data_IF_852934609890
#
_entry.id   IF_852934609890
#
_cell.length_a   1.000
_cell.length_b   1.000
_cell.length_c   1.000
_cell.angle_alpha   90.00
_cell.angle_beta   90.00
_cell.angle_gamma   90.00
#
_symmetry.space_group_name_H-M   'P 1'
#
loop_
_entity.id
_entity.type
_entity.pdbx_description
1 polymer ?
#
# COMPACT_ATOMS: atom_id res chain seq x y z
N UNK A 1 19.60 -54.38 -0.52
CA UNK A 1 19.13 -56.01 0.03
C UNK A 1 18.34 -55.72 0.49
N UNK A 2 16.98 -56.88 0.23
CA UNK A 2 15.51 -57.28 0.88
C UNK A 2 14.94 -55.90 1.51
N UNK A 3 13.57 -55.59 1.53
CA UNK A 3 12.37 -57.25 1.54
C UNK A 3 11.42 -55.93 1.48
N UNK A 4 10.11 -55.46 0.93
CA UNK A 4 9.14 -56.28 0.20
C UNK A 4 7.94 -56.21 1.10
N UNK A 5 6.73 -55.66 1.00
CA UNK A 5 5.39 -55.96 0.92
C UNK A 5 4.35 -55.62 1.97
N UNK A 6 3.51 -55.53 1.94
CA UNK A 6 2.30 -55.42 2.37
C UNK A 6 1.00 -54.31 2.15
N UNK A 7 0.53 -54.94 1.47
CA UNK A 7 -0.73 -54.10 0.74
C UNK A 7 -2.10 -54.99 1.74
N UNK A 8 -3.19 -54.51 1.63
CA UNK A 8 -4.57 -55.21 2.19
C UNK A 8 -5.18 -54.03 3.17
N UNK A 9 -6.46 -54.09 3.13
CA UNK A 9 -7.44 -53.63 2.13
C UNK A 9 -9.04 -53.76 2.40
N UNK A 10 -10.07 -52.90 2.31
CA UNK A 10 -10.76 -52.59 1.93
C UNK A 10 -11.80 -53.13 3.54
N UNK A 11 -12.29 -52.52 4.12
CA UNK A 11 -13.98 -52.65 5.05
C UNK A 11 -14.89 -51.70 4.42
N UNK A 12 -16.00 -51.79 3.44
CA UNK A 12 -17.20 -51.06 3.60
C UNK A 12 -17.90 -51.50 4.73
N UNK A 13 -18.98 -50.79 5.32
CA UNK A 13 -20.23 -51.60 6.14
C UNK A 13 -20.65 -50.22 6.82
N UNK A 14 -22.44 -49.70 6.09
CA UNK A 14 -23.33 -49.27 6.94
C UNK A 14 -23.52 -47.71 7.42
N UNK A 15 -24.23 -46.89 6.59
CA UNK A 15 -25.18 -46.11 7.48
C UNK A 15 -26.66 -47.50 8.47
N UNK A 16 -27.36 -46.85 9.44
CA UNK A 16 -28.11 -45.83 9.28
C UNK A 16 -28.29 -44.86 10.65
N UNK A 17 -28.78 -43.62 10.97
CA UNK A 17 -30.54 -44.14 10.66
C UNK A 17 -30.52 -42.72 11.27
N UNK A 18 -31.76 -41.85 10.70
CA UNK A 18 -32.05 -40.40 11.27
C UNK A 18 -32.96 -40.65 12.31
N UNK A 19 -32.89 -39.46 13.29
CA UNK A 19 -33.74 -39.05 14.04
C UNK A 19 -33.42 -37.70 14.15
N UNK A 20 -34.59 -36.83 13.82
CA UNK A 20 -35.12 -35.46 14.20
C UNK A 20 -35.98 -35.37 15.70
N UNK A 21 -35.61 -34.82 16.39
CA UNK A 21 -36.93 -33.97 17.19
C UNK A 21 -36.97 -32.43 17.14
N UNK A 22 -37.75 -31.69 16.25
CA UNK A 22 -39.18 -30.76 17.50
C UNK A 22 -38.27 -29.70 17.76
N UNK A 23 -38.33 -28.57 17.22
CA UNK A 23 -39.09 -27.19 17.56
C UNK A 23 -40.06 -27.53 18.85
N UNK A 24 -40.32 -26.64 19.87
CA UNK A 24 -41.37 -26.42 20.67
C UNK A 24 -40.80 -24.64 20.95
N UNK A 25 -41.70 -24.20 20.23
CA UNK A 25 -42.49 -22.60 20.47
C UNK A 25 -43.12 -22.21 22.14
N UNK A 26 -42.45 -21.62 22.71
CA UNK A 26 -43.40 -20.70 23.60
C UNK A 26 -43.55 -19.35 23.42
N UNK A 27 -44.47 -18.69 22.74
CA UNK A 27 -44.86 -17.13 22.94
C UNK A 27 -45.64 -16.89 23.94
N UNK A 28 -45.86 -15.78 24.82
CA UNK A 28 -46.72 -14.86 25.45
C UNK A 28 -47.51 -14.73 27.02
N UNK A 29 -46.81 -13.61 27.48
CA UNK A 29 -47.90 -12.86 28.19
C UNK A 29 -47.23 -13.14 29.79
N UNK A 30 -47.26 -12.22 30.63
CA UNK A 30 -48.10 -11.64 31.51
C UNK A 30 -47.77 -9.81 31.54
N UNK A 31 -48.82 -9.54 31.13
CA UNK A 31 -49.01 -7.52 31.96
C UNK A 31 -48.92 -7.16 33.25
N UNK A 32 -48.56 -6.03 32.96
CA UNK A 32 -48.89 -4.73 34.22
C UNK A 32 -49.23 -5.27 35.48
N UNK A 33 -48.06 -3.79 36.22
CA UNK A 33 -48.41 -3.34 37.26
C UNK A 33 -47.11 -2.52 38.30
N UNK A 34 -47.05 -1.73 38.46
CA UNK A 34 -47.12 -0.45 38.96
C UNK A 34 -46.38 0.63 38.78
N UNK A 35 -46.38 1.85 38.13
CA UNK A 35 -47.30 3.08 38.69
C UNK A 35 -46.28 3.53 39.88
N UNK A 36 -45.91 5.17 39.89
CA UNK A 36 -45.18 5.86 40.77
C UNK A 36 -43.62 5.69 40.53
N UNK A 37 -43.36 6.85 40.22
CA UNK A 37 -43.37 8.05 41.17
C UNK A 37 -42.68 9.21 39.90
N UNK A 38 -43.66 10.53 40.10
CA UNK A 38 -44.01 11.35 38.90
C UNK A 38 -43.10 12.76 39.66
N UNK A 39 -42.63 13.25 38.70
CA UNK A 39 -42.31 14.64 38.59
C UNK A 39 -41.25 14.86 39.43
N UNK A 40 -39.88 15.54 38.46
CA UNK A 40 -39.11 17.12 38.63
C UNK A 40 -38.25 17.00 37.62
N UNK A 41 -37.71 17.59 36.38
CA UNK A 41 -36.97 18.22 35.86
C UNK A 41 -37.12 19.04 34.31
N UNK A 42 -38.35 19.39 33.95
CA UNK A 42 -38.41 19.77 32.61
C UNK A 42 -38.26 21.83 32.78
N UNK A 43 -36.97 21.54 32.62
CA UNK A 43 -36.62 22.99 32.50
C UNK A 43 -34.60 23.30 31.76
N UNK A 44 -34.51 23.02 30.93
CA UNK A 44 -33.44 23.20 29.73
C UNK A 44 -33.67 23.11 28.41
N UNK A 45 -34.92 23.60 27.62
CA UNK A 45 -34.73 23.54 26.01
C UNK A 45 -35.04 25.05 25.63
N UNK A 46 -34.19 25.56 25.87
CA UNK A 46 -34.10 27.19 25.25
C UNK A 46 -32.55 27.77 24.99
N UNK A 47 -32.00 26.86 24.25
CA UNK A 47 -30.20 27.27 23.70
C UNK A 47 -29.67 26.38 22.49
N UNK A 48 -30.25 25.80 21.72
CA UNK A 48 -29.74 25.57 20.53
C UNK A 48 -29.71 26.97 19.32
N UNK A 49 -28.60 27.35 19.31
CA UNK A 49 -28.53 28.13 18.36
C UNK A 49 -28.28 27.30 16.94
N UNK A 50 -29.18 27.29 16.16
CA UNK A 50 -28.96 26.81 14.82
C UNK A 50 -28.00 27.26 14.41
N UNK A 51 -26.57 26.79 14.24
CA UNK A 51 -25.81 26.92 12.90
C UNK A 51 -26.62 26.82 11.98
N UNK A 52 -26.20 28.04 11.25
CA UNK A 52 -26.53 28.65 9.67
C UNK A 52 -25.18 27.57 8.88
N UNK A 53 -25.85 27.32 7.45
CA UNK A 53 -25.16 26.48 7.02
C UNK A 53 -24.16 27.68 6.33
N UNK A 54 -23.16 27.03 6.83
CA UNK A 54 -21.93 28.07 5.77
C UNK A 54 -22.65 28.20 4.30
N UNK A 55 -22.23 29.91 4.26
CA UNK A 55 -22.91 30.27 3.05
C UNK A 55 -22.12 29.97 1.95
N UNK A 56 -22.76 29.68 1.10
CA UNK A 56 -21.71 29.16 -0.93
C UNK A 56 -21.01 30.26 -0.89
N UNK A 57 -19.41 29.73 -0.30
CA UNK A 57 -18.23 30.12 -1.13
C UNK A 57 -18.07 31.09 -2.08
N UNK A 58 -18.34 31.83 -2.18
CA UNK A 58 -18.27 32.51 -3.91
C UNK A 58 -16.83 32.31 -4.07
N UNK A 59 -16.92 31.71 -5.60
CA UNK A 59 -15.80 31.43 -5.90
C UNK A 59 -14.61 32.93 -5.95
N UNK A 60 -13.82 32.40 -5.45
CA UNK A 60 -12.64 33.59 -4.64
C UNK A 60 -12.14 34.40 -6.03
N UNK A 61 -11.87 35.20 -7.26
CA UNK A 61 -11.32 35.25 -8.23
C UNK A 61 -9.75 34.73 -8.18
N UNK A 62 -9.15 33.94 -8.80
CA UNK A 62 -7.41 33.81 -8.18
C UNK A 62 -6.58 35.23 -8.04
N UNK A 63 -5.86 35.06 -7.33
CA UNK A 63 -4.81 36.17 -7.24
C UNK A 63 -3.93 36.22 -7.57
N UNK A 64 -3.14 37.62 -7.66
CA UNK A 64 -1.72 36.68 -8.79
C UNK A 64 -0.95 36.25 -8.51
N UNK A 65 -0.57 35.78 -6.83
CA UNK A 65 -0.12 34.92 -5.93
C UNK A 65 -0.74 33.74 -6.19
N UNK A 66 -1.71 33.31 -6.67
CA UNK A 66 -2.41 31.85 -7.16
C UNK A 66 -2.15 31.73 -8.36
N UNK A 67 -2.01 32.43 -9.09
CA UNK A 67 -1.24 32.39 -10.52
C UNK A 67 -0.02 32.03 -10.59
N UNK A 68 0.74 32.60 -9.81
CA UNK A 68 2.37 32.33 -9.58
C UNK A 68 2.42 30.63 -9.22
N UNK A 69 1.76 30.90 -7.90
CA UNK A 69 1.92 29.27 -7.87
C UNK A 69 1.54 28.29 -8.33
N UNK A 70 0.43 28.47 -9.17
CA UNK A 70 -0.50 27.58 -10.03
C UNK A 70 0.92 27.16 -11.49
N UNK A 71 1.26 28.32 -11.80
CA UNK A 71 2.87 28.48 -12.58
C UNK A 71 3.97 27.50 -12.09
N UNK A 72 4.42 27.30 -10.93
CA UNK A 72 5.22 26.67 -10.12
C UNK A 72 4.75 25.31 -10.02
N UNK A 73 3.61 24.91 -9.43
CA UNK A 73 2.88 24.10 -9.32
C UNK A 73 3.21 23.17 -10.66
N UNK A 74 2.54 23.48 -11.64
CA UNK A 74 2.43 23.08 -13.00
C UNK A 74 3.97 22.49 -13.78
N UNK A 75 5.14 23.55 -13.35
CA UNK A 75 6.43 23.62 -13.62
C UNK A 75 6.79 22.02 -12.70
N UNK A 76 6.35 22.15 -11.69
CA UNK A 76 6.72 20.82 -11.31
C UNK A 76 6.41 19.86 -11.56
N UNK A 77 5.29 19.34 -11.71
CA UNK A 77 4.56 18.55 -12.46
C UNK A 77 5.25 17.85 -13.85
N UNK A 78 5.35 19.03 -14.82
CA UNK A 78 5.48 18.74 -15.71
C UNK A 78 7.33 18.22 -16.15
N UNK A 79 8.05 19.17 -15.24
CA UNK A 79 9.00 18.96 -15.17
C UNK A 79 9.87 17.74 -14.67
N UNK A 80 9.34 17.61 -13.72
CA UNK A 80 10.11 16.20 -12.41
C UNK A 80 9.45 15.29 -12.98
N UNK A 81 8.08 15.33 -13.61
CA UNK A 81 7.98 13.31 -14.42
C UNK A 81 8.78 13.41 -15.53
N UNK A 82 8.86 14.15 -16.15
CA UNK A 82 9.99 13.97 -17.80
C UNK A 82 11.24 13.81 -16.84
N UNK A 83 12.02 14.00 -16.19
CA UNK A 83 12.65 13.32 -15.43
C UNK A 83 12.83 11.84 -14.45
N UNK A 84 11.55 11.73 -14.26
CA UNK A 84 10.87 10.32 -13.38
C UNK A 84 9.98 9.64 -14.50
N UNK A 85 9.93 9.45 -15.57
CA UNK A 85 9.02 8.83 -16.52
C UNK A 85 8.57 7.62 -16.09
N UNK A 86 8.75 6.39 -15.50
CA UNK A 86 8.51 5.24 -14.70
C UNK A 86 7.41 5.98 -13.57
N UNK A 87 7.94 7.16 -12.84
CA UNK A 87 6.81 7.76 -12.21
C UNK A 87 5.73 8.66 -12.64
N UNK A 88 5.83 9.04 -13.66
CA UNK A 88 5.05 9.60 -14.25
C UNK A 88 3.74 8.63 -14.56
N UNK A 89 4.30 7.28 -15.23
CA UNK A 89 3.49 6.15 -15.66
C UNK A 89 2.63 6.19 -14.89
N UNK A 90 3.39 5.68 -13.51
CA UNK A 90 2.87 5.08 -12.28
C UNK A 90 1.77 6.34 -11.50
N UNK A 91 1.44 7.65 -11.91
CA UNK A 91 0.69 8.72 -11.73
C UNK A 91 -0.48 8.85 -12.47
N UNK A 92 -0.22 7.80 -13.52
CA UNK A 92 -0.76 7.88 -14.82
C UNK A 92 -0.89 9.28 -16.04
N UNK A 93 0.31 9.77 -15.51
CA UNK A 93 0.96 10.64 -17.05
C UNK A 93 1.91 9.64 -17.98
N UNK A 94 1.18 9.88 -19.18
CA UNK A 94 1.30 9.10 -20.16
C UNK A 94 2.41 9.78 -21.38
N UNK A 95 2.62 10.57 -20.56
CA UNK A 95 3.24 11.54 -21.88
C UNK A 95 4.82 10.92 -21.85
N UNK A 96 5.80 10.33 -21.12
CA UNK A 96 7.19 10.02 -21.12
C UNK A 96 6.98 8.56 -21.01
N UNK A 97 5.90 7.70 -21.88
CA UNK A 97 5.82 6.01 -21.23
C UNK A 97 7.06 5.37 -21.89
N UNK A 98 7.34 6.04 -23.34
CA UNK A 98 8.76 5.16 -23.83
C UNK A 98 9.88 5.01 -23.19
N UNK A 99 9.75 6.52 -22.16
CA UNK A 99 11.59 6.81 -21.45
C UNK A 99 11.93 6.16 -20.34
N UNK A 100 12.49 6.15 -19.95
CA UNK A 100 13.59 5.24 -18.62
C UNK A 100 14.12 6.20 -17.63
N UNK A 101 14.35 6.03 -16.48
CA UNK A 101 14.74 6.98 -15.81
C UNK A 101 16.28 7.32 -15.68
N UNK A 102 17.11 8.47 -15.51
CA UNK A 102 18.67 8.77 -15.46
C UNK A 102 18.64 8.77 -14.30
N UNK A 103 19.29 7.06 -13.79
CA UNK A 103 19.66 7.03 -12.31
C UNK A 103 21.48 7.76 -11.65
N UNK A 104 22.16 8.32 -13.15
CA UNK A 104 23.03 8.37 -12.97
C UNK A 104 23.67 9.80 -11.78
N UNK A 105 24.47 9.83 -11.53
CA UNK A 105 24.99 11.29 -10.93
C UNK A 105 24.94 12.22 -11.18
N UNK A 106 24.42 12.56 -12.49
CA UNK A 106 24.16 13.38 -12.92
C UNK A 106 22.71 13.90 -13.30
N UNK A 107 22.10 12.70 -13.56
CA UNK A 107 20.42 12.05 -13.21
C UNK A 107 20.10 13.12 -11.78
N UNK A 108 20.41 12.37 -11.23
CA UNK A 108 20.21 12.58 -9.64
C UNK A 108 20.32 14.87 -9.19
N UNK A 109 21.41 14.95 -9.88
CA UNK A 109 22.11 16.27 -9.90
C UNK A 109 21.23 17.18 -10.87
N UNK A 110 20.42 16.87 -11.95
CA UNK A 110 19.08 17.31 -12.11
C UNK A 110 18.23 18.02 -11.84
N UNK A 111 17.58 16.27 -10.89
CA UNK A 111 16.51 16.80 -10.17
C UNK A 111 16.84 17.71 -8.91
N UNK A 112 17.85 17.32 -8.10
CA UNK A 112 18.36 18.35 -6.87
C UNK A 112 18.39 20.07 -7.57
N UNK A 113 18.67 20.08 -8.79
CA UNK A 113 19.06 21.45 -8.96
C UNK A 113 17.54 22.35 -9.66
N UNK A 114 16.64 21.38 -10.13
CA UNK A 114 15.15 21.68 -10.32
C UNK A 114 14.29 21.98 -9.20
N UNK A 115 14.73 21.07 -7.81
CA UNK A 115 13.98 20.74 -6.96
C UNK A 115 14.64 22.29 -5.93
N UNK A 116 15.43 22.56 -6.30
CA UNK A 116 16.11 23.94 -5.49
C UNK A 116 15.35 25.26 -6.35
N UNK A 117 15.55 25.13 -7.58
CA UNK A 117 14.85 26.15 -8.17
C UNK A 117 13.51 26.71 -8.33
N UNK A 118 12.12 25.32 -7.92
CA UNK A 118 11.75 25.67 -7.43
C UNK A 118 11.14 26.00 -6.09
N UNK A 119 11.81 25.69 -5.03
CA UNK A 119 11.73 25.61 -3.72
C UNK A 119 12.44 27.18 -3.33
N UNK A 120 13.16 27.49 -4.33
CA UNK A 120 13.55 29.41 -3.87
C UNK A 120 12.32 30.34 -4.66
N UNK A 121 11.65 29.56 -5.69
CA UNK A 121 10.44 30.20 -6.33
C UNK A 121 9.42 30.30 -5.33
N UNK A 122 8.99 29.13 -4.36
CA UNK A 122 7.76 29.00 -4.02
C UNK A 122 8.32 29.76 -2.31
N UNK A 123 9.48 29.75 -1.61
CA UNK A 123 9.72 30.83 -0.69
C UNK A 123 9.52 32.34 -1.26
N UNK A 124 9.80 32.62 -2.11
CA UNK A 124 9.46 33.88 -2.64
C UNK A 124 8.14 34.39 -2.88
N UNK A 125 7.06 33.58 -2.83
CA UNK A 125 5.43 34.19 -2.74
C UNK A 125 5.21 34.57 -1.00
N UNK A 126 4.27 35.24 -1.11
CA UNK A 126 4.02 35.87 0.03
C UNK A 126 2.78 35.01 0.55
N UNK A 127 2.86 34.11 1.26
CA UNK A 127 1.59 32.65 2.05
C UNK A 127 0.14 33.45 1.97
N UNK A 128 0.24 34.79 2.71
CA UNK A 128 -1.15 35.62 3.22
C UNK A 128 -1.44 36.00 1.97
N UNK A 129 -1.24 36.07 0.25
CA UNK A 129 -2.26 36.46 -0.43
C UNK A 129 -2.44 35.38 -1.59
N UNK A 130 -1.74 34.23 -0.84
CA UNK A 130 -2.39 32.63 -1.45
C UNK A 130 -3.58 32.14 -1.00
N UNK A 131 -4.36 32.18 -1.68
CA UNK A 131 -5.78 31.33 -1.32
C UNK A 131 -5.54 30.13 0.04
N UNK A 132 -6.61 30.04 0.54
CA UNK A 132 -6.31 28.84 1.74
C UNK A 132 -6.07 27.25 1.01
N UNK A 133 -6.43 26.98 -0.25
CA UNK A 133 -6.04 25.84 -0.60
C UNK A 133 -4.58 26.01 -1.25
N UNK A 134 -4.54 26.72 -2.17
CA UNK A 134 -2.82 27.16 -2.43
C UNK A 134 -2.04 27.22 -0.98
N UNK A 135 -2.46 27.85 0.00
CA UNK A 135 -1.57 27.81 1.32
C UNK A 135 -0.95 26.27 1.72
N UNK A 136 -2.43 25.16 1.64
CA UNK A 136 -1.85 24.33 2.42
C UNK A 136 -1.17 23.45 0.66
N UNK A 137 -1.33 23.54 -0.30
CA UNK A 137 -0.21 23.18 -2.04
C UNK A 137 0.95 23.76 -1.71
N UNK A 138 0.93 24.83 -1.61
CA UNK A 138 2.60 25.50 -1.85
C UNK A 138 3.17 24.87 -0.18
N UNK A 139 2.55 24.71 1.33
CA UNK A 139 3.45 23.81 2.50
C UNK A 139 3.87 22.24 1.84
N UNK A 140 2.73 21.60 1.23
CA UNK A 140 2.70 20.41 0.79
C UNK A 140 4.38 20.13 -0.21
N UNK A 141 4.12 21.20 -1.25
CA UNK A 141 5.35 21.36 -2.14
C UNK A 141 6.56 21.30 -1.50
N UNK A 142 6.49 22.54 -0.89
CA UNK A 142 8.04 22.79 0.00
C UNK A 142 8.33 21.50 0.58
N UNK A 143 7.67 20.94 1.56
CA UNK A 143 8.11 20.02 2.11
C UNK A 143 8.38 18.66 1.43
N UNK A 144 7.73 18.41 0.32
CA UNK A 144 8.12 17.46 -0.84
C UNK A 144 9.55 17.86 -1.29
N UNK A 145 9.89 19.31 -2.46
CA UNK A 145 11.10 19.72 -2.28
C UNK A 145 12.20 19.58 -1.30
N UNK A 146 12.46 19.82 -0.37
CA UNK A 146 12.77 19.78 0.43
C UNK A 146 13.17 18.25 0.95
N UNK A 147 12.00 17.57 1.13
CA UNK A 147 12.55 16.21 0.90
C UNK A 147 13.21 15.56 0.27
N UNK A 148 12.93 15.65 -1.40
CA UNK A 148 13.80 15.39 -2.64
C UNK A 148 15.28 15.60 -2.62
N UNK A 149 15.64 16.70 -2.19
CA UNK A 149 16.68 17.46 -1.90
C UNK A 149 17.58 16.60 -0.47
N UNK A 150 16.78 16.19 0.54
CA UNK A 150 17.82 15.58 1.32
C UNK A 150 17.97 14.46 1.28
N UNK A 151 16.55 13.22 0.44
CA UNK A 151 16.87 11.98 0.18
C UNK A 151 18.30 12.08 -1.04
N UNK A 152 18.53 12.76 -1.47
CA UNK A 152 19.94 12.64 -2.48
C UNK A 152 21.21 13.25 -1.88
N UNK A 153 20.95 14.28 -1.15
CA UNK A 153 21.90 14.81 -1.03
C UNK A 153 22.59 14.36 0.25
N UNK A 154 21.77 14.01 1.54
CA UNK A 154 22.35 13.22 2.66
C UNK A 154 21.83 12.14 3.20
N UNK A 155 20.84 11.87 2.74
CA UNK A 155 20.20 10.10 3.11
C UNK A 155 21.03 9.34 2.16
N UNK A 156 21.38 9.78 0.58
CA UNK A 156 21.97 9.00 -0.53
C UNK A 156 21.48 7.80 -0.74
N UNK A 157 20.19 7.26 -0.55
CA UNK A 157 19.92 6.22 -0.19
C UNK A 157 20.03 5.59 -1.96
N UNK A 158 20.15 6.40 -2.82
CA UNK A 158 20.70 5.66 -4.49
C UNK A 158 21.86 5.40 -4.01
N UNK A 159 22.66 5.19 -3.45
CA UNK A 159 24.66 5.17 -3.44
C UNK A 159 24.16 3.59 -2.59
N UNK A 160 23.53 3.26 -1.36
CA UNK A 160 23.17 2.08 -0.96
C UNK A 160 21.94 0.80 -0.73
N UNK A 161 20.80 1.35 -1.09
CA UNK A 161 20.09 0.81 -1.14
C UNK A 161 19.51 0.58 -3.24
N UNK A 162 20.25 -1.04 -3.11
CA UNK A 162 19.85 -1.70 -4.84
C UNK A 162 18.54 -2.08 -4.77
N UNK A 163 17.71 -1.95 -3.80
CA UNK A 163 15.86 -2.50 -3.99
C UNK A 163 14.91 -1.15 -4.73
N UNK A 164 15.29 0.00 -4.85
CA UNK A 164 14.61 1.15 -5.68
C UNK A 164 14.96 0.94 -6.94
N UNK A 165 16.43 0.51 -7.18
CA UNK A 165 16.48 -0.49 -8.84
C UNK A 165 15.76 -1.38 -9.31
N UNK A 166 15.63 -2.10 -8.45
CA UNK A 166 15.13 -3.45 -8.67
C UNK A 166 13.65 -3.15 -8.79
N UNK A 167 13.24 -2.21 -7.70
CA UNK A 167 11.86 -1.30 -8.24
C UNK A 167 11.35 -0.90 -9.32
N UNK A 168 12.14 0.33 -9.96
CA UNK A 168 12.36 1.03 -10.86
C UNK A 168 12.57 -0.09 -12.40
N UNK A 169 13.34 -0.88 -12.28
CA UNK A 169 13.53 -2.22 -13.68
C UNK A 169 12.02 -2.68 -13.97
N UNK A 170 11.48 -3.49 -12.69
CA UNK A 170 9.94 -4.33 -12.86
C UNK A 170 9.41 -3.26 -13.11
N UNK A 171 8.88 -1.60 -12.58
CA UNK A 171 8.11 -1.15 -12.61
C UNK A 171 7.89 -0.33 -14.18
N UNK A 172 8.87 -0.79 -15.20
CA UNK A 172 9.65 -0.27 -16.28
C UNK A 172 8.30 -1.00 -17.00
N UNK A 173 8.24 -2.05 -16.79
CA UNK A 173 7.80 -3.32 -18.00
C UNK A 173 6.64 -3.06 -16.99
N UNK A 174 6.30 -3.32 -15.71
CA UNK A 174 4.73 -4.13 -15.38
C UNK A 174 3.90 -2.23 -15.04
N UNK A 175 4.42 -1.41 -15.13
CA UNK A 175 3.37 -0.31 -15.57
C UNK A 175 2.84 -0.53 -16.99
N UNK A 176 3.32 -0.46 -17.57
CA UNK A 176 2.67 -0.59 -19.05
C UNK A 176 1.88 -1.64 -19.72
N UNK A 177 2.51 -2.74 -19.14
CA UNK A 177 1.45 -3.86 -19.66
C UNK A 177 0.82 -4.35 -18.44
N UNK A 178 0.85 -4.02 -17.91
CA UNK A 178 -0.76 -4.68 -16.62
C UNK A 178 -2.22 -3.85 -16.15
N UNK A 179 -1.67 -2.77 -17.01
CA UNK A 179 -2.78 -1.58 -17.32
C UNK A 179 -3.25 -1.37 -18.49
N UNK A 180 -5.01 -1.70 -18.52
CA UNK A 180 -5.38 -1.15 -19.87
C UNK A 180 -5.38 0.38 -19.93
N UNK A 181 -4.75 1.57 -20.34
CA UNK A 181 -4.83 2.93 -20.13
C UNK A 181 -4.59 3.32 -21.84
N UNK A 182 -4.20 2.41 -22.56
CA UNK A 182 -3.62 2.60 -24.09
C UNK A 182 -3.81 1.48 -24.97
N UNK A 183 -3.71 1.70 -26.35
CA UNK A 183 -4.19 0.29 -27.14
C UNK A 183 -2.77 -0.52 -26.74
N UNK A 184 -2.98 -1.70 -26.68
CA UNK A 184 -1.78 -2.79 -26.58
C UNK A 184 -0.48 -2.28 -27.74
N UNK A 185 -0.65 -2.30 -29.11
CA UNK A 185 0.31 -1.96 -29.59
C UNK A 185 0.78 -0.67 -29.35
N UNK A 186 0.62 0.51 -28.79
CA UNK A 186 1.19 1.59 -28.31
C UNK A 186 1.80 1.25 -27.21
N UNK A 187 1.31 0.07 -26.50
CA UNK A 187 2.03 -0.18 -24.78
C UNK A 187 3.34 -1.40 -25.32
N UNK A 188 3.12 -1.49 -26.18
CA UNK A 188 4.07 -2.76 -26.59
C UNK A 188 5.14 -2.00 -27.56
N UNK A 189 4.93 -0.84 -27.68
CA UNK A 189 5.49 -0.13 -28.66
C UNK A 189 6.52 0.54 -27.28
N UNK A 190 6.03 1.39 -26.41
CA UNK A 190 6.54 2.08 -25.35
C UNK A 190 7.27 1.04 -24.32
N UNK A 191 7.07 -0.18 -24.38
CA UNK A 191 8.06 -0.91 -23.31
C UNK A 191 8.84 -1.62 -24.23
N UNK A 192 9.38 -1.89 -25.59
CA UNK A 192 10.00 -2.23 -26.29
C UNK A 192 11.17 -0.89 -26.43
N UNK A 193 10.78 0.59 -26.12
CA UNK A 193 11.80 1.51 -25.87
C UNK A 193 12.58 1.13 -24.46
N UNK A 194 11.94 1.15 -23.53
CA UNK A 194 12.26 1.08 -22.24
C UNK A 194 13.29 -0.16 -22.26
N UNK A 195 12.76 -1.21 -22.93
CA UNK A 195 13.92 -2.21 -22.94
C UNK A 195 14.73 -2.39 -23.51
N UNK A 196 14.52 -1.65 -24.65
CA UNK A 196 16.18 -0.87 -24.96
C UNK A 196 16.91 -0.37 -24.73
N UNK A 197 16.60 0.19 -23.50
CA UNK A 197 17.19 1.46 -21.99
C UNK A 197 17.55 0.65 -21.24
N UNK A 198 17.40 -0.60 -20.74
CA UNK A 198 17.19 -1.26 -19.69
C UNK A 198 19.10 -1.67 -19.67
N UNK A 199 19.86 -2.00 -20.71
CA UNK A 199 21.22 -2.15 -20.33
C UNK A 199 21.62 -0.68 -19.54
N UNK A 200 21.29 0.73 -20.51
CA UNK A 200 21.51 1.73 -20.07
C UNK A 200 21.58 1.85 -18.45
N UNK A 201 20.17 1.41 -18.02
CA UNK A 201 20.15 1.98 -16.82
C UNK A 201 21.07 0.91 -15.77
N UNK A 202 21.11 -0.42 -16.06
CA UNK A 202 21.62 -1.17 -15.10
C UNK A 202 23.16 -1.25 -15.15
N UNK A 203 23.63 -0.33 -15.99
CA UNK A 203 25.17 -0.14 -15.87
C UNK A 203 25.30 1.17 -15.24
N UNK A 204 24.32 1.98 -15.22
CA UNK A 204 24.73 3.78 -14.27
C UNK A 204 24.38 2.88 -12.54
N UNK A 205 23.04 2.02 -12.66
CA UNK A 205 23.10 1.41 -11.29
C UNK A 205 24.49 0.85 -10.72
N UNK A 206 25.18 0.25 -11.73
CA UNK A 206 26.86 -0.86 -10.94
C UNK A 206 27.70 0.62 -10.26
N UNK A 207 27.47 1.95 -11.76
CA UNK A 207 28.58 3.36 -11.34
C UNK A 207 28.35 3.88 -9.79
N UNK A 208 26.71 3.79 -9.42
CA UNK A 208 25.95 4.64 -8.39
C UNK A 208 25.91 3.91 -7.30
N UNK A 209 26.09 2.59 -7.51
CA UNK A 209 25.96 1.58 -6.16
C UNK A 209 27.41 1.95 -5.41
N UNK A 210 27.58 1.83 -3.94
CA UNK A 210 28.47 1.88 -3.30
C UNK A 210 28.41 0.54 -2.51
N UNK A 211 29.18 -0.54 -2.85
CA UNK A 211 28.78 -2.28 -2.43
C UNK A 211 28.89 -1.88 -1.08
N UNK A 212 29.83 -1.07 -0.07
CA UNK A 212 30.19 -0.98 1.17
C UNK A 212 29.00 -0.75 1.67
N UNK A 213 28.77 0.14 1.27
CA UNK A 213 27.46 1.23 2.00
C UNK A 213 26.26 0.19 1.88
N UNK A 214 26.34 -0.89 1.34
CA UNK A 214 24.80 -1.32 0.97
C UNK A 214 24.28 -2.71 2.10
N UNK A 215 23.12 -2.60 2.98
CA UNK A 215 22.81 -3.49 3.77
C UNK A 215 23.04 -4.87 3.06
N UNK A 216 23.62 -6.20 4.14
CA UNK A 216 23.48 -7.49 3.00
C UNK A 216 22.12 -7.71 3.08
N UNK A 217 20.99 -7.86 3.97
CA UNK A 217 19.57 -7.89 3.56
C UNK A 217 19.41 -7.16 2.28
N UNK A 218 19.43 -6.46 1.92
CA UNK A 218 19.23 -5.58 0.39
C UNK A 218 19.80 -6.03 -0.46
N UNK A 219 21.16 -6.41 -0.17
CA UNK A 219 21.52 -7.32 -1.62
C UNK A 219 20.71 -8.70 -1.87
N UNK A 220 21.02 -9.46 -0.83
CA UNK A 220 20.51 -10.80 -0.97
C UNK A 220 19.11 -10.51 -1.33
N UNK A 221 18.24 -9.40 -1.07
CA UNK A 221 17.02 -9.03 -1.77
C UNK A 221 17.13 -8.91 -2.98
N UNK A 222 17.87 -8.02 -3.49
CA UNK A 222 18.01 -7.89 -4.67
C UNK A 222 18.40 -8.51 -5.45
N UNK A 223 19.04 -9.48 -5.31
CA UNK A 223 20.30 -11.01 -5.71
C UNK A 223 18.62 -11.88 -6.24
N UNK A 224 17.71 -11.79 -5.15
CA UNK A 224 16.07 -12.82 -5.26
C UNK A 224 15.49 -12.27 -6.07
N UNK A 225 15.52 -10.82 -6.23
CA UNK A 225 14.32 -10.01 -6.89
C UNK A 225 14.63 -9.93 -8.54
N UNK A 226 15.70 -9.51 -8.26
CA UNK A 226 16.04 -8.92 -10.48
C UNK A 226 16.18 -9.63 -10.97
N UNK A 227 15.49 -11.03 -11.06
CA UNK A 227 15.44 -12.15 -12.06
C UNK A 227 14.11 -12.38 -12.54
N UNK A 228 13.22 -11.55 -11.47
CA UNK A 228 11.49 -11.18 -12.07
C UNK A 228 11.07 -10.44 -12.95
N UNK A 229 12.36 -9.19 -13.48
CA UNK A 229 12.00 -8.71 -14.58
C UNK A 229 12.09 -9.84 -15.67
N UNK A 230 12.54 -10.62 -15.93
CA UNK A 230 12.46 -12.06 -16.56
C UNK A 230 11.35 -12.12 -16.83
N UNK A 231 10.70 -12.40 -16.14
CA UNK A 231 9.60 -13.49 -15.80
C UNK A 231 8.39 -12.40 -16.40
N UNK A 232 8.27 -11.14 -16.11
CA UNK A 232 7.42 -9.53 -16.35
C UNK A 232 7.52 -10.03 -17.83
N UNK A 233 8.65 -10.03 -18.96
CA UNK A 233 8.63 -10.02 -19.97
C UNK A 233 8.17 -11.36 -20.85
N UNK A 234 8.29 -12.36 -19.80
CA UNK A 234 8.16 -13.79 -20.40
C UNK A 234 6.23 -14.20 -20.56
N UNK A 235 5.89 -13.01 -19.25
CA UNK A 235 4.27 -13.15 -19.09
C UNK A 235 3.41 -12.37 -19.49
N UNK A 236 4.25 -10.88 -19.79
CA UNK A 236 3.16 -10.13 -20.08
C UNK A 236 3.95 -9.32 -21.34
N UNK A 237 5.27 -9.68 -21.96
CA UNK A 237 5.28 -8.84 -22.98
C UNK A 237 5.25 -10.15 -24.71
N UNK A 238 5.74 -11.22 -24.15
CA UNK A 238 6.33 -12.44 -25.15
C UNK A 238 4.98 -12.46 -25.82
N UNK A 239 3.69 -13.07 -25.22
CA UNK A 239 2.70 -13.41 -25.15
C UNK A 239 1.80 -12.48 -26.44
N UNK A 240 1.88 -11.20 -26.24
CA UNK A 240 1.75 -10.42 -27.26
C UNK A 240 2.06 -9.84 -28.38
N UNK A 241 2.95 -10.45 -28.56
CA UNK A 241 3.73 -9.95 -29.97
C UNK A 241 3.06 -10.37 -31.06
N UNK A 242 1.90 -10.90 -31.34
CA UNK A 242 1.29 -11.44 -32.28
C UNK A 242 0.80 -10.46 -33.02
N UNK A 243 0.03 -8.96 -31.95
CA UNK A 243 -0.40 -8.32 -32.42
C UNK A 243 0.11 -7.02 -33.08
N UNK A 244 1.46 -6.98 -32.96
CA UNK A 244 2.51 -6.18 -33.47
C UNK A 244 2.97 -6.45 -35.71
N UNK A 245 2.61 -5.27 -36.30
CA UNK A 245 3.21 -5.83 -37.68
C UNK A 245 4.75 -6.51 -37.38
N UNK A 246 5.24 -6.73 -38.39
CA UNK A 246 6.40 -7.87 -38.26
C UNK A 246 7.56 -7.14 -38.41
N UNK A 247 7.57 -6.06 -38.67
CA UNK A 247 8.87 -5.28 -38.73
C UNK A 247 9.09 -4.83 -37.45
N UNK A 248 8.07 -4.18 -36.51
CA UNK A 248 7.89 -3.54 -34.86
C UNK A 248 8.25 -4.85 -33.98
N UNK A 249 7.51 -6.01 -34.45
CA UNK A 249 7.64 -7.09 -33.60
C UNK A 249 9.53 -7.86 -33.47
N UNK A 250 10.10 -7.30 -35.22
CA UNK A 250 11.73 -7.58 -35.18
C UNK A 250 12.43 -6.97 -33.91
N UNK A 251 11.47 -5.51 -33.95
CA UNK A 251 12.45 -4.97 -33.11
C UNK A 251 12.53 -4.77 -31.45
N UNK A 252 10.42 -5.37 -31.03
CA UNK A 252 10.64 -5.47 -30.02
C UNK A 252 11.17 -6.80 -29.32
N UNK A 253 11.39 -7.36 -30.65
CA UNK A 253 12.38 -8.96 -30.22
C UNK A 253 13.77 -9.06 -29.80
N UNK A 254 14.08 -7.90 -30.42
CA UNK A 254 15.69 -7.72 -30.48
C UNK A 254 15.76 -6.82 -28.74
N UNK A 255 15.12 -6.19 -28.97
CA UNK A 255 14.44 -5.25 -27.56
C UNK A 255 15.22 -5.88 -26.22
N UNK A 256 14.01 -6.69 -25.99
CA UNK A 256 13.73 -7.93 -25.15
C UNK A 256 15.32 -8.68 -25.26
N UNK A 257 15.78 -9.17 -26.29
CA UNK A 257 16.86 -10.14 -26.42
C UNK A 257 18.24 -9.48 -25.38
N UNK A 258 18.22 -7.68 -25.86
CA UNK A 258 19.63 -7.22 -25.13
C UNK A 258 18.97 -6.76 -23.82
N UNK A 259 17.23 -6.41 -23.48
CA UNK A 259 17.12 -6.30 -21.93
C UNK A 259 17.78 -7.66 -21.14
N UNK A 260 17.18 -8.84 -21.40
CA UNK A 260 17.32 -10.27 -21.06
C UNK A 260 18.86 -10.43 -20.60
N UNK A 261 19.72 -9.98 -21.68
CA UNK A 261 21.20 -10.08 -21.42
C UNK A 261 21.85 -9.37 -20.21
N UNK A 262 21.15 -7.64 -20.63
CA UNK A 262 21.84 -7.11 -19.27
C UNK A 262 21.20 -7.23 -17.76
N UNK A 263 19.65 -7.89 -18.16
CA UNK A 263 19.62 -8.47 -16.69
C UNK A 263 20.34 -9.60 -15.89
N UNK A 264 20.64 -10.43 -16.60
CA UNK A 264 21.63 -11.35 -16.53
C UNK A 264 22.99 -11.04 -16.16
N UNK A 265 23.27 -10.38 -16.86
CA UNK A 265 24.99 -9.45 -16.85
C UNK A 265 24.88 -8.63 -15.13
N UNK A 266 23.60 -7.92 -14.82
CA UNK A 266 23.71 -7.42 -13.62
C UNK A 266 22.90 -8.40 -12.70
N UNK A 267 22.46 -9.49 -12.79
CA UNK A 267 22.89 -10.72 -11.52
C UNK A 267 24.05 -11.05 -11.31
N UNK A 268 24.17 -11.39 -11.98
CA UNK A 268 26.09 -11.84 -12.03
C UNK A 268 26.83 -10.83 -11.28
N UNK A 269 26.76 -9.48 -11.53
CA UNK A 269 27.83 -8.32 -10.80
C UNK A 269 26.24 -8.07 -9.12
N UNK A 270 25.34 -8.81 -9.19
CA UNK A 270 24.67 -8.46 -7.59
C UNK A 270 25.35 -9.60 -7.04
N UNK A 271 25.62 -11.09 -7.90
CA UNK A 271 26.18 -11.82 -6.90
C UNK A 271 27.89 -12.18 -6.71
N UNK A 272 28.67 -11.55 -7.27
CA UNK A 272 30.08 -11.80 -7.74
C UNK A 272 30.61 -10.61 -7.10
N UNK A 273 29.79 -9.19 -7.15
CA UNK A 273 30.19 -7.89 -6.54
C UNK A 273 29.59 -7.45 -5.52
N UNK A 274 28.05 -7.31 -5.42
CA UNK A 274 27.27 -6.31 -4.54
C UNK A 274 27.07 -7.22 -3.53
N UNK A 275 26.42 -8.48 -3.24
CA UNK A 275 26.68 -9.04 -2.24
C UNK A 275 27.67 -9.46 -1.12
N UNK A 276 28.94 -9.79 -1.93
CA UNK A 276 30.26 -10.23 -1.18
C UNK A 276 30.45 -9.00 -0.87
N UNK A 277 30.24 -7.90 -1.16
CA UNK A 277 30.98 -6.78 -0.18
C UNK A 277 29.76 -5.51 0.33
N UNK A 278 28.55 -5.90 0.58
CA UNK A 278 27.32 -5.52 1.32
C UNK A 278 27.78 -5.90 2.86
N UNK A 279 28.33 -4.66 3.32
CA UNK A 279 28.63 -4.89 4.78
C UNK A 279 27.82 -3.23 5.76
N UNK A 280 27.05 -2.55 4.89
CA UNK A 280 26.26 -1.76 5.36
C UNK A 280 25.36 -1.96 6.38
N UNK A 281 25.13 -1.16 7.19
CA UNK A 281 24.04 -1.24 8.71
C UNK A 281 22.70 -1.13 7.91
N UNK A 282 21.49 -1.48 8.16
CA UNK A 282 20.36 -1.35 7.30
C UNK A 282 19.78 -0.53 8.78
N UNK A 283 20.32 0.05 9.99
CA UNK A 283 20.39 0.82 10.80
C UNK A 283 20.34 2.23 10.56
N UNK A 284 19.90 3.51 9.96
CA UNK A 284 20.15 4.64 9.56
C UNK A 284 20.90 5.73 10.35
N UNK A 285 20.23 5.14 11.77
CA UNK A 285 20.78 6.45 12.89
C UNK A 285 19.79 7.38 12.99
N UNK A 286 20.08 8.31 14.68
CA UNK A 286 19.12 8.88 14.23
C UNK A 286 19.23 10.04 13.62
N UNK A 287 20.64 10.47 13.55
CA UNK A 287 20.73 11.79 12.55
C UNK A 287 20.23 11.81 11.14
N UNK A 288 20.31 10.54 10.16
CA UNK A 288 19.29 10.25 9.12
C UNK A 288 17.64 9.68 9.36
N UNK A 289 17.62 8.87 10.70
CA UNK A 289 16.14 8.61 10.57
C UNK A 289 15.38 9.63 11.66
N UNK A 290 15.19 10.92 11.99
CA UNK A 290 14.61 11.79 12.80
C UNK A 290 14.31 12.77 11.58
N UNK A 291 15.12 13.34 10.65
CA UNK A 291 14.86 13.86 9.73
C UNK A 291 13.58 13.52 8.95
N UNK A 292 14.13 12.13 8.44
CA UNK A 292 13.09 10.76 7.45
C UNK A 292 11.61 10.90 7.98
N UNK A 293 11.93 10.49 8.98
CA UNK A 293 10.43 10.63 10.11
C UNK A 293 9.53 11.56 10.06
N UNK A 294 10.31 12.87 10.14
CA UNK A 294 9.55 14.43 9.83
C UNK A 294 8.55 14.76 8.48
N UNK A 295 9.80 14.36 7.74
CA UNK A 295 9.06 14.22 5.89
C UNK A 295 8.25 13.32 5.80
N UNK A 296 8.47 12.44 6.66
CA UNK A 296 6.78 10.87 6.23
C UNK A 296 5.86 11.25 6.79
N UNK A 297 6.14 11.56 8.21
CA UNK A 297 5.02 11.69 8.84
C UNK A 297 4.16 13.16 8.63
N UNK A 298 5.12 14.54 8.15
CA UNK A 298 4.85 15.53 8.07
C UNK A 298 3.99 16.42 9.31
N UNK A 299 5.27 15.93 10.68
CA UNK A 299 4.28 15.41 11.87
C UNK A 299 5.55 16.54 12.98
N UNK A 300 5.40 17.20 13.86
CA UNK A 300 6.42 17.80 14.56
C UNK A 300 6.47 16.60 16.10
N UNK A 301 6.05 15.53 15.85
CA UNK A 301 6.43 14.39 16.83
C UNK A 301 7.46 14.04 16.82
N UNK A 302 8.61 13.81 17.69
CA UNK A 302 10.06 12.93 18.29
C UNK A 302 9.86 11.60 18.10
N UNK A 303 10.50 10.83 17.76
CA UNK A 303 10.73 9.25 17.80
C UNK A 303 10.65 8.81 19.20
N UNK A 304 11.29 9.35 20.09
CA UNK A 304 11.12 9.40 21.71
C UNK A 304 9.19 9.55 21.80
N UNK A 305 8.66 10.82 21.70
CA UNK A 305 7.48 10.91 21.69
C UNK A 305 6.55 9.98 20.43
N UNK A 306 6.59 9.62 19.90
CA UNK A 306 5.93 8.38 19.23
C UNK A 306 6.57 6.84 19.69
N UNK A 307 6.97 6.59 20.15
CA UNK A 307 7.55 5.20 21.11
C UNK A 307 6.45 5.41 22.50
N UNK A 308 6.87 6.62 23.13
CA UNK A 308 6.06 6.70 24.31
C UNK A 308 4.64 6.45 23.89
N UNK A 309 4.07 7.29 23.22
CA UNK A 309 2.42 7.16 22.60
C UNK A 309 2.01 5.22 22.21
N UNK A 310 3.05 5.08 21.23
CA UNK A 310 2.98 3.67 20.84
C UNK A 310 3.21 2.81 21.77
N UNK A 311 4.27 2.67 23.25
CA UNK A 311 3.65 1.92 24.01
C UNK A 311 2.83 2.13 25.11
N UNK A 312 2.25 3.36 25.30
CA UNK A 312 0.97 3.23 25.69
C UNK A 312 -0.25 3.01 25.27
N UNK A 313 -0.37 2.71 23.93
CA UNK A 313 -1.50 2.55 23.64
C UNK A 313 -1.50 1.08 23.26
N UNK A 314 -0.20 0.53 23.17
CA UNK A 314 0.04 -1.34 23.16
C UNK A 314 -0.40 -1.91 24.31
N UNK A 315 0.12 -1.33 25.79
CA UNK A 315 -0.28 -1.44 26.76
C UNK A 315 -1.52 -1.51 27.16
N UNK A 316 -2.58 -0.34 27.04
CA UNK A 316 -3.99 -0.13 26.90
C UNK A 316 -4.88 -1.12 25.88
N UNK A 317 -4.46 -1.26 25.07
CA UNK A 317 -5.38 -2.03 24.03
C UNK A 317 -5.00 -3.61 24.68
N UNK A 318 -3.81 -3.74 24.85
CA UNK A 318 -3.82 -4.76 25.76
C UNK A 318 -4.37 -5.41 26.53
N UNK A 319 -4.72 -4.64 27.68
CA UNK A 319 -5.68 -4.84 28.67
C UNK A 319 -7.26 -4.83 28.29
N UNK A 320 -7.44 -3.66 27.30
CA UNK A 320 -8.85 -3.70 26.59
C UNK A 320 -9.00 -5.21 25.98
N UNK A 321 -8.23 -5.49 24.86
CA UNK A 321 -8.12 -7.09 24.53
C UNK A 321 -8.15 -8.45 25.69
N UNK A 322 -7.58 -8.12 26.88
CA UNK A 322 -7.62 -9.10 28.04
C UNK A 322 -9.00 -8.87 28.63
N UNK A 323 -9.51 -7.65 29.10
CA UNK A 323 -10.81 -7.62 29.45
C UNK A 323 -12.09 -8.40 28.77
N UNK A 324 -11.93 -8.38 27.34
CA UNK A 324 -12.95 -8.70 26.52
C UNK A 324 -12.48 -10.26 26.97
N UNK A 325 -11.21 -10.93 26.44
CA UNK A 325 -11.30 -12.19 27.01
C UNK A 325 -11.53 -12.79 28.10
N UNK A 326 -11.59 -12.19 28.91
CA UNK A 326 -12.22 -12.67 30.55
C UNK A 326 -13.70 -12.76 30.72
N UNK A 327 -14.24 -11.53 29.88
CA UNK A 327 -15.82 -11.93 29.92
C UNK A 327 -16.25 -12.76 28.48
N UNK A 328 -15.65 -13.51 27.90
CA UNK A 328 -16.16 -14.32 26.83
C UNK A 328 -15.34 -15.92 27.16
N UNK A 329 -14.51 -15.89 27.43
CA UNK A 329 -13.51 -17.34 27.79
C UNK A 329 -14.11 -17.93 28.62
N UNK A 330 -14.70 -17.57 29.67
CA UNK A 330 -15.33 -18.89 30.94
C UNK A 330 -16.69 -19.47 30.03
N UNK A 331 -16.86 -20.50 30.55
CA UNK A 331 -17.48 -21.66 29.88
C UNK A 331 -17.21 -22.29 28.88
N UNK A 332 -16.30 -21.63 28.59
CA UNK A 332 -15.76 -22.58 26.98
C UNK A 332 -14.54 -23.54 27.24
N UNK A 333 -14.36 -24.65 26.99
CA UNK A 333 -13.95 -26.22 26.64
C UNK A 333 -12.40 -25.78 27.39
N UNK A 334 -11.61 -25.92 28.36
CA UNK A 334 -9.82 -25.58 28.55
C UNK A 334 -9.61 -24.12 28.36
N UNK A 335 -10.26 -23.24 29.33
CA UNK A 335 -9.91 -21.95 28.84
C UNK A 335 -8.34 -21.40 29.42
N UNK A 336 -7.56 -20.80 29.30
CA UNK A 336 -6.30 -20.46 29.70
C UNK A 336 -6.31 -19.99 31.23
N UNK A 337 -5.66 -19.76 32.11
CA UNK A 337 -6.13 -18.93 33.56
C UNK A 337 -6.17 -17.98 33.57
N UNK A 338 -7.10 -17.19 34.02
CA UNK A 338 -7.79 -15.62 33.50
C UNK A 338 -7.58 -15.10 35.26
N UNK A 339 -6.09 -14.84 35.81
CA UNK A 339 -6.18 -14.18 37.41
C UNK A 339 -6.48 -12.40 36.83
N UNK A 340 -6.92 -11.82 37.80
CA UNK A 340 -7.00 -10.54 37.63
C UNK A 340 -5.68 -9.21 37.25
N UNK A 341 -4.94 -9.99 37.77
CA UNK A 341 -3.38 -9.53 37.37
C UNK A 341 -2.70 -10.11 36.39
N UNK A 342 -2.67 -10.74 35.28
CA UNK A 342 -2.06 -11.65 34.38
C UNK A 342 -0.54 -11.10 34.30
N UNK A 343 0.17 -12.31 34.15
CA UNK A 343 1.46 -12.08 33.80
C UNK A 343 1.21 -11.60 31.71
N UNK A 344 2.33 -11.36 31.53
CA UNK A 344 2.26 -11.03 30.09
C UNK A 344 1.93 -12.20 29.02
N UNK A 345 2.52 -13.15 29.05
CA UNK A 345 2.42 -14.53 28.73
C UNK A 345 1.22 -14.78 29.11
N UNK A 346 0.26 -14.86 30.57
CA UNK A 346 -0.95 -15.69 30.55
C UNK A 346 -2.05 -14.65 30.05
N UNK A 347 -1.80 -13.05 29.76
CA UNK A 347 -2.27 -11.96 29.10
C UNK A 347 -2.23 -12.73 27.30
N UNK A 348 -1.24 -12.99 27.10
CA UNK A 348 -0.86 -13.20 25.75
C UNK A 348 -1.93 -14.60 25.20
N UNK A 349 -1.87 -15.47 26.47
CA UNK A 349 -2.66 -16.53 25.91
C UNK A 349 -4.05 -16.53 25.84
N UNK A 350 -4.81 -16.15 26.44
CA UNK A 350 -6.07 -15.55 26.91
C UNK A 350 -6.89 -14.59 25.20
N UNK A 351 -5.60 -13.63 25.63
CA UNK A 351 -6.05 -13.11 24.08
C UNK A 351 -5.80 -14.32 22.58
N UNK A 352 -4.83 -15.00 22.71
CA UNK A 352 -4.57 -15.84 21.37
C UNK A 352 -6.42 -16.51 21.81
N UNK A 353 -6.29 -17.10 22.95
CA UNK A 353 -7.85 -17.77 22.93
C UNK A 353 -8.84 -17.29 22.34
N UNK A 354 -9.07 -15.84 22.30
CA UNK A 354 -10.58 -14.75 22.85
C UNK A 354 -10.49 -14.59 20.64
N UNK A 355 -9.10 -14.56 20.28
CA UNK A 355 -9.00 -14.34 18.92
C UNK A 355 -9.33 -15.93 17.88
N UNK A 356 -9.29 -16.77 18.57
CA UNK A 356 -9.72 -18.10 17.81
C UNK A 356 -10.89 -18.57 17.75
N UNK A 357 -11.73 -17.64 19.23
CA UNK A 357 -13.03 -18.38 19.08
C UNK A 357 -13.80 -17.02 17.78
N UNK A 358 -13.36 -15.99 17.29
CA UNK A 358 -13.31 -15.14 16.68
C UNK A 358 -13.14 -15.59 14.68
N UNK A 359 -12.17 -16.50 14.88
CA UNK A 359 -11.79 -17.22 13.56
C UNK A 359 -12.73 -18.36 13.42
N UNK A 360 -13.61 -19.17 14.45
CA UNK A 360 -14.36 -20.28 14.42
C UNK A 360 -15.59 -19.64 13.42
N UNK A 361 -15.76 -18.57 13.10
CA UNK A 361 -17.22 -17.91 12.52
C UNK A 361 -16.75 -17.41 11.49
N UNK A 362 -15.69 -17.61 10.36
CA UNK A 362 -14.84 -17.53 9.14
C UNK A 362 -16.14 -17.73 7.90
N UNK A 363 -15.99 -16.78 7.04
CA UNK A 363 -16.69 -17.24 6.42
C UNK A 363 -16.21 -18.32 4.96
N UNK A 364 -16.78 -19.20 4.47
CA UNK A 364 -16.38 -20.04 3.40
C UNK A 364 -15.38 -19.70 2.76
N UNK A 365 -14.50 -20.29 1.94
CA UNK A 365 -13.38 -19.37 1.04
C UNK A 365 -14.16 -18.74 -0.50
N UNK A 366 -15.06 -19.67 -0.67
CA UNK A 366 -15.93 -19.03 -1.79
C UNK A 366 -16.67 -18.27 -1.68
N UNK A 367 -16.74 -17.37 -0.42
CA UNK A 367 -18.17 -16.65 0.28
C UNK A 367 -17.30 -15.58 0.72
N UNK A 368 -15.86 -15.43 1.01
CA UNK A 368 -15.09 -14.36 1.65
C UNK A 368 -15.75 -12.54 0.38
N UNK A 369 -15.91 -12.52 -0.93
CA UNK A 369 -16.30 -11.49 -1.35
C UNK A 369 -17.55 -11.37 -1.53
N UNK A 370 -18.71 -12.08 -0.95
CA UNK A 370 -19.92 -11.53 -0.87
C UNK A 370 -20.21 -10.99 0.69
N UNK A 371 -19.24 -11.96 1.81
CA UNK A 371 -18.95 -11.18 3.18
C UNK A 371 -18.44 -10.02 2.98
N UNK A 372 -17.06 -9.77 2.37
CA UNK A 372 -16.60 -8.19 2.39
C UNK A 372 -17.93 -7.80 1.83
N UNK A 373 -18.61 -7.94 0.88
CA UNK A 373 -19.62 -6.84 -0.21
C UNK A 373 -20.59 -6.58 0.80
N UNK A 374 -21.44 -7.33 1.70
CA UNK A 374 -22.20 -7.41 2.67
C UNK A 374 -21.84 -6.14 3.84
N UNK A 375 -20.63 -6.55 4.27
CA UNK A 375 -19.97 -5.79 5.63
C UNK A 375 -20.01 -4.28 4.78
N UNK A 376 -19.35 -4.17 3.53
CA UNK A 376 -19.04 -3.26 2.48
C UNK A 376 -21.12 -2.39 3.01
N UNK A 377 -21.51 -2.78 2.72
CA UNK A 377 -23.17 -2.25 2.50
C UNK A 377 -23.51 -1.79 3.90
N UNK A 378 -23.44 -2.70 4.92
CA UNK A 378 -23.40 -2.12 6.31
C UNK A 378 -22.68 -1.16 6.74
N UNK A 379 -21.58 -1.27 6.59
CA UNK A 379 -20.91 -0.08 7.05
C UNK A 379 -21.25 1.65 6.33
N UNK A 380 -21.70 0.97 4.97
CA UNK A 380 -22.21 2.55 4.39
C UNK A 380 -23.92 3.19 4.81
N UNK A 381 -24.30 2.04 5.13
CA UNK A 381 -25.67 2.04 5.24
C UNK A 381 -25.89 2.81 7.30
N UNK A 382 -24.99 2.18 8.24
CA UNK A 382 -24.52 2.76 9.41
C UNK A 382 -23.96 4.24 9.12
N UNK A 383 -23.03 4.41 8.66
CA UNK A 383 -22.77 5.92 8.43
C UNK A 383 -23.58 7.10 7.73
N UNK A 384 -24.42 6.33 6.97
CA UNK A 384 -25.88 7.13 6.28
C UNK A 384 -26.86 7.25 7.48
N UNK A 385 -27.07 6.65 8.14
CA UNK A 385 -28.39 6.36 9.45
C UNK A 385 -27.60 7.01 10.11
N UNK A 386 -26.36 7.01 10.71
CA UNK A 386 -25.49 7.51 11.55
C UNK A 386 -24.74 9.38 11.27
N UNK A 387 -25.41 9.81 10.13
CA UNK A 387 -25.15 11.00 9.68
C UNK A 387 -23.92 10.90 10.09
N UNK A 388 -22.67 10.30 9.99
CA UNK A 388 -21.05 10.24 10.39
C UNK A 388 -20.31 11.45 9.20
N UNK A 389 -20.32 11.37 8.22
CA UNK A 389 -19.71 11.95 6.98
C UNK A 389 -20.16 11.62 5.94
N UNK A 390 -20.52 13.25 4.93
CA UNK A 390 -20.92 12.56 3.64
C UNK A 390 -20.29 12.06 2.49
N UNK A 391 -20.72 11.05 1.95
CA UNK A 391 -20.71 10.00 1.20
C UNK A 391 -20.76 10.27 -0.52
N UNK A 392 -20.08 10.40 -1.13
CA UNK A 392 -20.01 10.34 -2.23
C UNK A 392 -20.55 9.45 -3.14
N UNK A 393 -21.32 9.93 -4.25
CA UNK A 393 -21.79 8.93 -5.60
C UNK A 393 -20.58 8.16 -6.73
N UNK A 394 -19.74 7.78 -5.71
CA UNK A 394 -18.43 6.98 -6.20
C UNK A 394 -18.44 5.88 -6.02
N UNK A 395 -18.60 4.53 -7.18
CA UNK A 395 -19.19 3.41 -6.70
C UNK A 395 -17.76 2.83 -6.51
N UNK A 396 -17.88 1.88 -5.43
CA UNK A 396 -16.75 1.20 -4.82
C UNK A 396 -17.12 -0.23 -5.57
N UNK A 397 -16.11 -0.77 -6.40
CA UNK A 397 -16.22 -2.42 -7.03
C UNK A 397 -15.22 -2.96 -5.84
N UNK A 398 -15.71 -4.37 -5.12
CA UNK A 398 -14.80 -5.31 -4.43
C UNK A 398 -14.65 -6.65 -5.85
N UNK A 399 -13.12 -6.30 -6.42
CA UNK A 399 -13.11 -7.33 -7.37
C UNK A 399 -11.55 -8.09 -6.37
N UNK A 400 -11.60 -8.99 -7.04
CA UNK A 400 -10.58 -10.40 -6.92
C UNK A 400 -8.76 -9.99 -7.15
N UNK A 401 -7.87 -9.83 -6.53
CA UNK A 401 -6.57 -9.60 -6.85
C UNK A 401 -6.24 -10.24 -7.66
N UNK A 402 -5.66 -9.35 -8.67
CA UNK A 402 -4.78 -10.02 -10.06
C UNK A 402 -3.96 -11.23 -8.83
N UNK A 403 -3.42 -11.89 -9.63
CA UNK A 403 -2.36 -13.51 -9.14
C UNK A 403 -0.96 -13.14 -9.04
N UNK A 404 -0.53 -11.88 -9.41
CA UNK A 404 0.34 -11.47 -9.21
C UNK A 404 0.91 -9.98 -8.00
N UNK A 405 -0.18 -10.01 -7.66
CA UNK A 405 -0.60 -8.82 -6.89
C UNK A 405 -0.52 -9.31 -5.25
N UNK A 406 -1.19 -10.77 -5.46
CA UNK A 406 -1.29 -11.72 -4.40
C UNK A 406 0.09 -11.60 -3.36
N UNK A 407 -0.42 -11.89 -2.40
CA UNK A 407 0.45 -12.02 -0.66
C UNK A 407 1.40 -10.88 -0.36
N UNK A 408 0.61 -9.82 -1.31
CA UNK A 408 1.42 -8.59 0.47
C UNK A 408 0.73 -7.73 1.00
N UNK A 409 -1.05 -7.74 0.56
CA UNK A 409 -2.19 -6.58 1.63
C UNK A 409 -2.84 -7.67 1.62
N UNK A 410 -3.71 -7.59 2.58
CA UNK A 410 -5.39 -8.04 2.35
C UNK A 410 -6.06 -7.19 1.31
N UNK A 411 -6.08 -5.79 1.30
CA UNK A 411 -6.81 -5.39 0.36
C UNK A 411 -5.92 -3.91 -0.13
N UNK A 412 -6.10 -3.34 -0.98
CA UNK A 412 -5.96 -1.58 -1.07
C UNK A 412 -6.91 -0.78 -2.45
N UNK A 413 -6.92 0.25 -2.08
CA UNK A 413 -7.70 0.62 -3.00
C UNK A 413 -7.11 1.39 -4.47
N UNK A 414 -7.07 0.62 -5.49
CA UNK A 414 -6.34 1.06 -7.01
C UNK A 414 -7.40 1.98 -7.43
N UNK A 415 -7.13 3.68 -7.06
CA UNK A 415 -7.17 5.10 -7.30
C UNK A 415 -6.26 5.75 -7.91
N UNK A 416 -6.23 6.14 -9.14
CA UNK A 416 -4.81 7.30 -9.51
C UNK A 416 -5.48 8.42 -9.42
N UNK A 417 -4.81 9.57 -9.66
CA UNK A 417 -5.44 10.79 -9.09
C UNK A 417 -6.00 11.06 -10.82
N UNK A 418 -5.50 10.40 -11.87
CA UNK A 418 -6.30 11.00 -12.94
C UNK A 418 -7.38 9.69 -13.38
N UNK A 419 -7.51 9.09 -12.66
CA UNK A 419 -8.86 7.89 -12.70
C UNK A 419 -10.41 8.62 -12.41
N UNK A 420 -10.91 8.39 -13.60
CA UNK A 420 -12.60 8.87 -12.89
C UNK A 420 -13.14 7.60 -12.26
N UNK A 421 -12.99 6.21 -12.02
CA UNK A 421 -13.36 5.65 -10.95
C UNK A 421 -12.29 4.59 -10.36
N UNK A 422 -12.69 4.48 -8.71
CA UNK A 422 -11.76 4.05 -7.79
C UNK A 422 -12.38 2.32 -7.71
N UNK A 423 -11.86 1.80 -8.33
CA UNK A 423 -11.49 -0.14 -7.65
C UNK A 423 -11.01 -0.07 -6.13
N UNK A 424 -11.25 -1.37 -5.68
CA UNK A 424 -10.70 -1.89 -4.07
C UNK A 424 -10.42 -3.44 -4.55
N UNK A 425 -9.30 -3.85 -4.63
CA UNK A 425 -8.87 -4.97 -4.78
C UNK A 425 -8.72 -5.85 -3.19
N UNK A 426 -9.17 -6.98 -3.78
CA UNK A 426 -9.25 -7.61 -2.33
C UNK A 426 -8.17 -9.24 -2.59
N UNK A 427 -7.13 -9.37 -1.82
CA UNK A 427 -6.33 -10.73 -1.87
C UNK A 427 -7.47 -12.02 -1.24
N UNK A 428 -7.40 -12.99 -2.15
CA UNK A 428 -7.63 -14.00 -1.69
C UNK A 428 -6.93 -15.68 -1.75
N UNK A 429 -5.36 -14.98 -2.04
CA UNK A 429 -4.34 -16.33 -2.36
C UNK A 429 -4.27 -17.22 -1.14
N UNK A 430 -4.15 -18.07 -1.71
CA UNK A 430 -4.01 -20.32 -0.83
C UNK A 430 -2.91 -19.08 0.16
N UNK A 431 -3.62 -19.35 1.42
CA UNK A 431 -2.98 -19.33 2.64
C UNK A 431 -2.41 -20.79 2.09
N UNK A 432 -0.93 -21.05 1.90
CA UNK A 432 -0.25 -22.56 2.31
C UNK A 432 -0.62 -22.63 3.66
N UNK A 433 -1.25 -23.38 3.98
CA UNK A 433 -1.12 -24.29 5.58
C UNK A 433 0.20 -24.62 5.57
N UNK A 434 1.18 -23.84 6.17
CA UNK A 434 2.57 -24.67 7.02
C UNK A 434 2.55 -24.19 8.30
N UNK A 435 1.31 -24.94 8.75
CA UNK A 435 1.71 -24.89 10.33
C UNK A 435 2.30 -26.62 10.49
#
# INVERSE_FOLDING_TARGET
MHRRLGDHARFAGRAPEQREPRMSSLRSQCHACAIGIVSAAFAVLAGCALIAPPAPTTPMTPTAADAQFAGISKRYLDEMLELTPVAATALGDHRHDAALDDVSAAGYGRRVALARELLASLRALDPTQLSRAHQVDARLLTSELEYQIWRVEQLREWRWNPLIYTELAGNSVYLLMARDFAPLPQRLHDVGERLSELPRLLAQVREVLDPARVPRIHAETAVKQNTGVLTLIDQLVVPQLGVLPEDERGRLKTAIGRARTAVTQHQLWLEKRLLPEAKGDFRLGAELYDPKLRFALDSPLSREQIRARAQSELTRTRADMYAIARAILPGRPNPPPLPATPSPDEQQAAIVAALELAYEQQPPRDQVFEAARHAFEQAQSFVRTADLVTLYDDPLEIIQMPEFQRGVALAYPRTGPTRRCGHTCANTTRARSTI
#
